data_IF_061054307668
#
_entry.id   IF_061054307668
#
_cell.length_a   1.000
_cell.length_b   1.000
_cell.length_c   1.000
_cell.angle_alpha   90.00
_cell.angle_beta   90.00
_cell.angle_gamma   90.00
#
_symmetry.space_group_name_H-M   'P 1'
#
loop_
_entity.id
_entity.type
_entity.pdbx_description
1 polymer ?
#
# COMPACT_ATOMS: atom_id res chain seq x y z
N UNK A 1 5.42 -11.73 27.99
CA UNK A 1 6.87 -11.54 28.13
C UNK A 1 7.60 -11.10 26.30
N UNK A 2 7.52 -10.45 25.94
CA UNK A 2 8.22 -10.04 24.26
C UNK A 2 9.56 -10.78 24.54
N UNK A 3 10.03 -11.18 23.57
CA UNK A 3 11.17 -12.20 23.62
C UNK A 3 12.56 -10.74 23.72
N UNK A 4 13.46 -11.18 24.82
CA UNK A 4 14.22 -10.29 25.43
C UNK A 4 15.27 -10.43 24.33
N UNK A 5 15.68 -8.95 23.50
CA UNK A 5 16.93 -8.65 23.06
C UNK A 5 17.76 -9.08 23.45
N UNK A 6 18.60 -10.48 22.67
CA UNK A 6 19.96 -10.96 22.67
C UNK A 6 20.25 -11.81 21.30
N UNK A 7 19.71 -11.09 20.69
CA UNK A 7 20.18 -11.58 19.34
C UNK A 7 20.64 -10.09 18.82
N UNK A 8 21.90 -10.28 17.97
CA UNK A 8 22.52 -8.84 17.66
C UNK A 8 21.73 -8.25 16.71
N UNK A 9 21.92 -6.91 16.59
CA UNK A 9 21.23 -5.82 15.27
C UNK A 9 20.97 -7.09 13.91
N UNK A 10 19.94 -6.84 13.20
CA UNK A 10 19.99 -7.24 11.76
C UNK A 10 20.84 -6.57 10.85
N UNK A 11 21.69 -7.18 10.20
CA UNK A 11 22.13 -6.88 9.20
C UNK A 11 21.60 -6.69 7.83
N UNK A 12 21.83 -5.55 7.22
CA UNK A 12 21.30 -5.32 5.82
C UNK A 12 22.04 -4.43 5.36
N UNK A 13 21.85 -4.70 3.55
CA UNK A 13 23.04 -4.04 2.52
C UNK A 13 21.85 -3.35 1.90
N UNK A 14 22.22 -2.24 1.03
CA UNK A 14 21.49 -1.66 0.08
C UNK A 14 21.69 -2.71 -1.18
N UNK A 15 20.63 -2.94 -1.93
CA UNK A 15 20.44 -4.15 -3.09
C UNK A 15 19.76 -2.51 -3.95
N UNK A 16 19.29 -1.35 -4.09
CA UNK A 16 18.89 -0.62 -4.86
C UNK A 16 18.78 0.92 -4.32
N UNK A 17 19.20 1.82 -4.87
CA UNK A 17 18.98 2.85 -4.10
C UNK A 17 18.62 4.18 -5.49
N UNK A 18 17.31 4.73 -5.30
CA UNK A 18 17.19 5.83 -6.41
C UNK A 18 18.16 6.81 -5.63
N UNK A 19 18.45 7.61 -7.29
CA UNK A 19 19.21 8.98 -7.22
C UNK A 19 18.72 10.12 -5.99
N UNK A 20 17.01 9.84 -5.88
CA UNK A 20 16.21 10.67 -4.78
C UNK A 20 17.01 10.47 -3.70
N UNK A 21 17.12 9.15 -2.81
CA UNK A 21 17.68 8.94 -1.89
C UNK A 21 18.56 9.72 -1.46
N UNK A 22 19.72 10.44 -2.27
CA UNK A 22 20.31 11.14 -1.86
C UNK A 22 20.31 12.73 -1.19
N UNK A 23 18.82 12.78 -1.66
CA UNK A 23 18.19 13.94 -0.76
C UNK A 23 17.64 13.52 0.63
N UNK A 24 17.71 12.60 1.66
CA UNK A 24 17.30 12.18 2.37
C UNK A 24 18.33 13.02 3.59
N UNK A 25 18.45 13.71 4.83
CA UNK A 25 18.89 14.07 5.23
C UNK A 25 19.76 13.09 6.42
N UNK A 26 20.87 12.82 6.98
CA UNK A 26 21.15 12.25 7.35
C UNK A 26 20.65 11.28 8.61
N UNK A 27 19.88 12.44 9.64
CA UNK A 27 19.62 12.05 10.96
C UNK A 27 18.46 11.40 10.10
N UNK A 28 17.51 11.47 9.02
CA UNK A 28 16.14 10.52 8.86
C UNK A 28 16.99 9.21 8.29
N UNK A 29 17.86 9.27 7.59
CA UNK A 29 18.60 8.23 7.10
C UNK A 29 18.93 6.91 7.94
N UNK A 30 19.46 7.35 9.36
CA UNK A 30 19.74 7.52 10.22
C UNK A 30 18.75 6.26 11.03
N UNK A 31 17.61 7.04 11.22
CA UNK A 31 16.98 7.00 12.06
C UNK A 31 15.77 5.57 11.55
N UNK A 32 15.94 5.94 10.07
CA UNK A 32 15.50 4.62 8.73
C UNK A 32 16.01 3.08 9.28
N UNK A 33 17.73 3.32 8.82
CA UNK A 33 18.70 2.36 9.75
C UNK A 33 18.51 1.60 10.66
N UNK A 34 18.50 2.46 11.86
CA UNK A 34 18.34 2.26 12.93
C UNK A 34 16.68 0.90 12.96
N UNK A 35 15.32 1.78 12.84
CA UNK A 35 14.25 0.63 12.48
C UNK A 35 14.75 -0.63 11.58
N UNK A 36 15.52 -0.52 10.58
CA UNK A 36 15.53 -1.67 9.75
C UNK A 36 16.29 -3.09 10.40
N UNK A 37 17.55 -2.08 11.12
CA UNK A 37 18.49 -3.34 12.30
C UNK A 37 17.48 -3.68 13.18
N UNK A 38 16.78 -3.27 13.98
CA UNK A 38 15.70 -3.48 15.18
C UNK A 38 16.69 -2.60 16.02
N UNK A 39 17.20 -1.91 15.56
CA UNK A 39 17.86 -0.70 17.24
C UNK A 39 17.01 -0.34 17.75
N UNK A 40 15.47 0.32 17.14
CA UNK A 40 14.99 1.09 17.19
C UNK A 40 13.23 0.24 17.01
N UNK A 41 12.55 0.14 17.72
CA UNK A 41 11.40 -0.55 17.73
C UNK A 41 10.32 -0.12 16.36
N UNK A 42 10.35 -1.01 15.07
CA UNK A 42 9.65 -0.40 13.82
C UNK A 42 7.87 0.20 14.66
N UNK A 43 7.34 1.40 14.22
CA UNK A 43 6.05 1.40 14.50
C UNK A 43 4.87 1.24 13.56
N UNK A 44 4.01 0.41 14.11
CA UNK A 44 3.01 -0.09 12.79
C UNK A 44 1.43 0.51 13.35
N UNK A 45 1.21 1.40 12.44
CA UNK A 45 0.11 2.04 12.81
C UNK A 45 -0.81 1.22 12.44
N UNK A 46 -1.41 0.37 11.90
CA UNK A 46 -2.32 -1.01 11.92
C UNK A 46 -1.37 -2.56 12.10
N UNK A 47 -2.35 -3.27 11.92
CA UNK A 47 -2.05 -5.03 11.95
C UNK A 47 -1.36 -5.61 9.92
N UNK A 48 -0.12 -5.71 10.31
CA UNK A 48 0.33 -5.98 9.01
C UNK A 48 1.93 -5.84 8.72
N UNK A 49 2.41 -5.76 7.61
CA UNK A 49 4.05 -5.73 7.80
C UNK A 49 4.25 -4.51 6.74
N UNK A 50 4.12 -3.24 7.10
CA UNK A 50 4.18 -1.73 6.83
C UNK A 50 4.09 -1.16 8.19
N UNK A 51 5.76 -1.31 8.26
CA UNK A 51 6.05 -0.05 9.54
C UNK A 51 5.62 1.51 8.48
N UNK A 52 6.01 2.62 9.91
CA UNK A 52 5.89 3.62 9.04
C UNK A 52 6.97 5.49 10.06
N UNK A 53 7.58 5.68 9.44
CA UNK A 53 8.22 6.66 10.12
C UNK A 53 8.10 7.94 9.43
N UNK A 54 7.58 9.04 10.58
CA UNK A 54 7.56 10.61 10.11
C UNK A 54 9.53 10.61 10.03
N UNK A 55 9.61 11.62 8.88
CA UNK A 55 10.37 12.50 8.32
C UNK A 55 10.72 13.59 9.41
N UNK A 56 11.90 13.89 10.07
CA UNK A 56 12.30 15.15 10.66
C UNK A 56 12.39 15.72 10.02
N UNK A 57 12.93 15.95 8.68
CA UNK A 57 13.14 16.60 7.24
C UNK A 57 12.62 16.39 6.27
N UNK A 58 11.14 16.68 6.12
CA UNK A 58 10.62 16.79 4.71
C UNK A 58 11.33 16.97 3.42
N UNK A 59 11.28 16.70 2.44
CA UNK A 59 11.97 16.55 1.12
C UNK A 59 11.20 16.37 -0.36
N UNK A 60 11.68 17.55 -1.14
CA UNK A 60 11.44 17.32 -2.42
C UNK A 60 11.72 15.92 -3.56
N UNK A 61 10.55 15.87 -3.81
CA UNK A 61 11.26 14.20 -4.89
C UNK A 61 10.41 14.79 -6.21
N UNK A 62 10.74 14.77 -7.45
CA UNK A 62 10.41 15.16 -8.62
C UNK A 62 9.72 13.76 -9.21
N UNK A 63 8.59 14.22 -9.37
CA UNK A 63 7.41 12.99 -10.46
C UNK A 63 7.28 13.14 -11.63
N UNK A 64 7.14 12.90 -12.47
CA UNK A 64 6.91 13.13 -13.87
C UNK A 64 7.20 14.90 -14.32
N UNK A 65 6.30 15.72 -14.20
CA UNK A 65 6.47 17.06 -14.61
C UNK A 65 5.98 17.77 -13.08
N UNK A 66 5.48 16.98 -11.76
CA UNK A 66 5.94 17.71 -10.45
C UNK A 66 6.34 17.19 -9.93
N UNK A 67 6.24 17.95 -8.72
CA UNK A 67 7.04 17.51 -7.50
C UNK A 67 6.15 17.15 -6.13
N UNK A 68 6.73 16.19 -5.47
CA UNK A 68 6.11 15.55 -4.51
C UNK A 68 6.94 16.32 -3.36
N UNK A 69 6.30 16.78 -2.03
CA UNK A 69 6.97 16.48 -0.58
C UNK A 69 6.55 15.42 0.37
N UNK A 70 8.09 14.53 0.24
CA UNK A 70 8.07 13.14 0.90
C UNK A 70 8.13 13.99 2.58
N UNK A 71 6.79 13.53 3.18
CA UNK A 71 6.77 13.78 4.87
C UNK A 71 7.28 12.49 5.83
N UNK A 72 6.67 11.48 5.29
CA UNK A 72 7.24 10.59 6.09
C UNK A 72 7.55 9.06 4.94
N UNK A 73 8.11 7.76 5.57
CA UNK A 73 8.60 6.64 4.96
C UNK A 73 7.74 5.74 5.36
N UNK A 74 7.52 4.30 4.14
CA UNK A 74 6.65 3.31 4.51
C UNK A 74 7.99 2.28 4.61
N UNK A 75 7.93 1.33 5.50
CA UNK A 75 9.09 0.16 5.51
C UNK A 75 8.50 -0.96 5.27
N UNK A 76 8.78 -1.85 4.19
CA UNK A 76 7.89 -3.40 4.23
C UNK A 76 8.87 -4.53 4.42
N UNK A 77 8.89 -5.31 4.95
CA UNK A 77 9.88 -6.12 5.16
C UNK A 77 10.94 -6.08 6.54
N UNK A 78 10.52 -4.94 7.58
CA UNK A 78 10.74 -4.50 8.64
C UNK A 78 10.18 -5.57 9.85
N UNK A 79 9.31 -6.33 9.98
CA UNK A 79 8.61 -6.72 10.95
C UNK A 79 6.94 -6.93 10.69
N UNK A 80 6.32 -7.47 11.77
CA UNK A 80 5.12 -7.64 11.60
C UNK A 80 4.32 -7.34 13.01
N UNK A 81 3.40 -6.76 13.01
CA UNK A 81 2.10 -6.61 13.94
C UNK A 81 1.19 -7.35 13.78
N UNK A 82 0.87 -8.25 14.72
CA UNK A 82 -0.51 -9.57 14.38
C UNK A 82 -1.53 -8.96 15.04
N UNK A 83 -2.50 -9.22 15.19
CA UNK A 83 -3.77 -9.19 15.25
C UNK A 83 -4.10 -9.02 16.90
N UNK A 84 -3.19 -9.85 17.64
CA UNK A 84 -3.03 -9.53 19.12
C UNK A 84 -2.30 -8.05 19.57
N UNK A 85 -1.59 -7.85 18.62
CA UNK A 85 -0.89 -6.39 18.65
C UNK A 85 0.82 -7.04 19.06
N UNK A 86 0.88 -8.43 18.88
CA UNK A 86 2.24 -8.89 18.93
C UNK A 86 2.94 -8.22 18.10
N UNK A 87 4.24 -7.78 18.58
CA UNK A 87 5.60 -7.53 17.34
C UNK A 87 6.47 -8.57 16.69
N UNK A 88 6.37 -9.19 15.61
CA UNK A 88 7.50 -10.34 14.92
C UNK A 88 8.59 -9.29 13.95
N UNK A 89 9.87 -10.23 14.78
CA UNK A 89 10.94 -9.95 13.49
C UNK A 89 10.55 -10.48 12.48
N UNK A 90 11.70 -9.65 11.42
CA UNK A 90 11.97 -10.23 10.31
C UNK A 90 12.00 -11.84 10.06
N UNK A 91 11.62 -12.86 9.00
CA UNK A 91 12.36 -14.07 9.74
C UNK A 91 11.59 -14.95 8.26
N UNK A 92 12.53 -16.28 7.52
CA UNK A 92 11.67 -16.97 6.89
C UNK A 92 10.64 -17.94 7.16
N UNK A 93 10.46 -17.93 8.64
CA UNK A 93 8.70 -18.41 8.99
C UNK A 93 7.42 -17.77 8.01
N UNK A 94 6.97 -18.99 7.38
CA UNK A 94 5.89 -18.91 6.37
C UNK A 94 4.53 -18.32 7.39
N UNK A 95 4.26 -16.85 6.46
CA UNK A 95 3.15 -15.89 7.92
C UNK A 95 2.17 -16.41 6.34
N UNK A 96 0.72 -16.56 5.89
CA UNK A 96 0.03 -16.62 5.42
C UNK A 96 -1.36 -15.36 6.25
N UNK A 97 -1.69 -14.68 5.42
CA UNK A 97 -2.61 -14.07 5.45
C UNK A 97 -4.20 -14.47 6.03
N UNK A 98 -5.14 -13.98 7.28
CA UNK A 98 -5.79 -14.38 7.34
C UNK A 98 -7.63 -14.56 6.34
N UNK A 99 -7.22 -13.59 5.58
CA UNK A 99 -8.34 -13.16 4.84
C UNK A 99 -7.90 -13.32 3.91
N UNK A 100 -9.39 -13.48 2.52
CA UNK A 100 -9.21 -13.50 1.43
C UNK A 100 -9.67 -12.24 1.12
N UNK A 101 -9.16 -11.97 -0.43
CA UNK A 101 -10.05 -10.35 -0.69
C UNK A 101 -10.71 -10.57 -2.32
N UNK A 102 -11.63 -9.81 -2.70
CA UNK A 102 -11.90 -9.40 -3.87
C UNK A 102 -11.03 -9.54 -5.01
N UNK A 103 -10.86 -10.44 -5.42
CA UNK A 103 -10.00 -10.58 -7.43
C UNK A 103 -11.01 -10.45 -8.84
N UNK A 104 -10.10 -11.27 -9.48
CA UNK A 104 -10.22 -11.43 -10.21
C UNK A 104 -9.59 -12.72 -11.00
N UNK A 105 -10.01 -13.76 -11.53
CA UNK A 105 -9.61 -14.92 -12.19
C UNK A 105 -8.20 -15.09 -12.79
N UNK A 106 -8.21 -15.66 -13.48
CA UNK A 106 -7.24 -15.96 -15.12
C UNK A 106 -8.46 -16.03 -15.83
N UNK A 107 -9.85 -16.64 -15.79
CA UNK A 107 -10.96 -16.38 -16.02
C UNK A 107 -11.43 -14.43 -16.89
N UNK A 108 -11.18 -14.08 -15.85
CA UNK A 108 -11.61 -12.65 -15.69
C UNK A 108 -12.79 -12.58 -14.75
N UNK A 109 -13.39 -13.76 -13.99
CA UNK A 109 -14.23 -13.65 -13.11
C UNK A 109 -13.91 -13.61 -11.79
N UNK A 110 -14.97 -12.80 -11.47
CA UNK A 110 -14.74 -12.19 -9.71
C UNK A 110 -14.67 -13.61 -9.02
N UNK A 111 -13.86 -13.79 -8.41
CA UNK A 111 -13.48 -14.58 -6.86
C UNK A 111 -12.90 -13.94 -5.85
N UNK A 112 -12.71 -14.74 -4.82
CA UNK A 112 -12.10 -14.58 -3.54
C UNK A 112 -10.58 -14.91 -3.89
N UNK A 113 -9.82 -14.04 -3.66
CA UNK A 113 -8.27 -14.52 -3.98
C UNK A 113 -7.49 -14.39 -2.95
N UNK A 114 -6.85 -15.85 -2.24
CA UNK A 114 -5.82 -15.74 -0.78
C UNK A 114 -4.60 -15.69 -1.50
N UNK A 115 -3.78 -14.14 -0.79
CA UNK A 115 -2.84 -14.26 -0.99
C UNK A 115 -1.63 -15.47 -0.89
N UNK A 116 -0.62 -15.12 -1.71
CA UNK A 116 0.54 -15.87 -1.39
C UNK A 116 1.18 -16.06 -0.32
N UNK A 117 1.50 -17.04 0.31
CA UNK A 117 2.45 -17.29 1.83
C UNK A 117 4.18 -16.55 1.59
N UNK A 118 3.64 -15.58 2.99
CA UNK A 118 4.99 -14.57 2.22
C UNK A 118 5.47 -14.96 4.52
N UNK A 119 7.14 -14.29 3.86
CA UNK A 119 7.86 -14.67 4.99
C UNK A 119 7.27 -13.79 6.75
N UNK A 120 7.46 -13.65 7.52
CA UNK A 120 7.06 -13.38 8.48
C UNK A 120 7.86 -12.58 8.73
N UNK A 121 7.09 -11.09 8.76
CA UNK A 121 7.75 -9.86 8.87
C UNK A 121 8.78 -9.32 7.95
N UNK A 122 8.67 -10.10 6.68
CA UNK A 122 9.77 -9.60 5.82
C UNK A 122 9.14 -9.43 4.42
N UNK A 123 10.27 -8.96 3.40
CA UNK A 123 9.76 -9.10 1.94
C UNK A 123 10.34 -10.05 1.46
N UNK A 124 10.00 -11.13 0.50
CA UNK A 124 10.96 -12.15 -0.13
C UNK A 124 11.41 -10.68 -1.83
N UNK A 125 12.28 -10.83 -1.78
CA UNK A 125 13.95 -9.50 -2.39
C UNK A 125 13.06 -9.38 -3.46
N UNK A 126 12.41 -10.30 -4.64
CA UNK A 126 12.22 -10.45 -5.78
C UNK A 126 10.60 -9.55 -5.37
N UNK A 127 9.66 -9.81 -4.65
CA UNK A 127 8.54 -8.67 -4.21
C UNK A 127 9.26 -7.61 -3.98
N UNK A 128 10.08 -6.68 -3.26
CA UNK A 128 10.71 -5.77 -3.21
C UNK A 128 11.24 -4.87 -4.23
N UNK A 129 11.26 -6.06 -5.41
CA UNK A 129 12.53 -5.12 -6.45
C UNK A 129 11.26 -4.48 -7.26
N UNK A 130 10.30 -6.05 -7.32
CA UNK A 130 9.00 -5.60 -8.42
C UNK A 130 7.94 -4.70 -7.99
N UNK A 131 8.03 -4.18 -6.66
CA UNK A 131 7.08 -2.85 -5.84
C UNK A 131 8.20 -1.59 -6.44
N UNK A 132 9.72 -1.76 -6.28
CA UNK A 132 10.68 -0.74 -6.13
C UNK A 132 10.89 -0.13 -7.55
N UNK A 133 10.76 -1.33 -8.78
CA UNK A 133 10.35 -0.66 -9.73
C UNK A 133 9.35 -0.37 -10.78
N UNK A 134 8.36 -0.71 -10.41
CA UNK A 134 6.83 -0.39 -10.59
C UNK A 134 6.76 1.08 -10.13
N UNK A 135 7.12 1.21 -8.48
CA UNK A 135 6.84 2.54 -8.08
C UNK A 135 7.72 3.92 -8.80
N UNK A 136 8.82 3.32 -9.00
CA UNK A 136 9.82 4.40 -9.98
C UNK A 136 9.13 4.63 -11.74
N UNK A 137 8.57 3.11 -12.02
CA UNK A 137 8.02 3.99 -13.38
C UNK A 137 6.90 5.07 -13.41
N UNK A 138 5.97 4.49 -12.35
CA UNK A 138 4.69 5.45 -11.85
C UNK A 138 5.19 6.69 -11.37
N UNK A 139 6.23 6.93 -11.30
CA UNK A 139 6.74 8.21 -10.13
C UNK A 139 7.44 9.51 -11.62
N UNK A 140 7.99 8.19 -12.20
CA UNK A 140 8.51 8.91 -13.32
C UNK A 140 7.40 9.70 -14.65
N UNK A 141 5.82 9.21 -14.55
CA UNK A 141 5.04 9.83 -15.38
C UNK A 141 4.25 10.69 -14.46
N UNK A 142 4.39 10.34 -13.25
CA UNK A 142 3.46 11.67 -12.31
C UNK A 142 3.11 11.12 -11.14
N UNK A 143 2.94 11.79 -9.77
CA UNK A 143 2.72 11.64 -8.29
C UNK A 143 1.40 10.77 -8.34
N UNK A 144 1.32 9.48 -8.85
CA UNK A 144 0.40 8.10 -8.75
C UNK A 144 0.66 7.79 -7.41
N UNK A 145 1.78 7.16 -7.56
CA UNK A 145 2.43 6.01 -6.35
C UNK A 145 3.21 6.60 -5.00
N UNK A 146 3.48 6.28 -3.97
CA UNK A 146 4.65 5.82 -3.23
C UNK A 146 5.99 6.29 -4.25
N UNK A 147 6.63 6.96 -3.72
CA UNK A 147 8.13 7.01 -4.11
C UNK A 147 9.08 6.09 -3.43
N UNK A 148 9.55 5.44 -4.71
CA UNK A 148 10.89 4.43 -4.42
C UNK A 148 12.27 5.17 -3.87
N UNK A 149 12.42 4.68 -2.63
CA UNK A 149 14.34 5.11 -2.18
C UNK A 149 14.90 4.06 -2.40
N UNK A 150 14.65 2.84 -1.11
CA UNK A 150 15.79 1.80 -1.06
C UNK A 150 15.11 0.37 -1.39
N UNK A 151 15.99 -0.38 -1.66
CA UNK A 151 15.81 -1.93 -1.36
C UNK A 151 17.13 -2.66 -0.77
N UNK A 152 17.06 -2.94 0.52
CA UNK A 152 17.89 -3.55 1.29
C UNK A 152 17.62 -5.22 1.64
N UNK A 153 19.00 -5.64 1.45
CA UNK A 153 18.77 -7.00 1.90
C UNK A 153 19.45 -7.38 3.04
N UNK A 154 18.69 -8.53 3.61
CA UNK A 154 19.38 -8.50 5.33
C UNK A 154 20.33 -9.68 4.70
N UNK A 155 21.49 -9.77 5.17
CA UNK A 155 22.29 -10.67 4.86
C UNK A 155 22.91 -11.94 5.89
N UNK A 156 22.10 -11.34 6.97
CA UNK A 156 21.99 -13.38 8.27
C UNK A 156 21.23 -14.11 8.23
N UNK A 157 19.71 -13.59 7.30
CA UNK A 157 19.00 -14.15 7.55
C UNK A 157 18.56 -15.03 6.85
N UNK A 158 18.04 -16.65 6.96
CA UNK A 158 18.24 -17.45 6.26
C UNK A 158 16.44 -16.93 5.10
N UNK A 159 17.06 -17.18 3.75
CA UNK A 159 16.00 -16.96 2.38
C UNK A 159 14.69 -17.82 2.93
N UNK A 160 13.56 -17.36 2.20
CA UNK A 160 11.92 -17.70 2.42
C UNK A 160 12.08 -18.85 1.22
N UNK A 161 11.63 -19.67 1.42
CA UNK A 161 10.80 -20.63 0.52
C UNK A 161 9.76 -20.74 -0.06
N UNK A 162 9.31 -20.24 -0.82
CA UNK A 162 7.66 -20.32 -1.46
C UNK A 162 6.95 -21.40 -1.48
N UNK A 163 5.83 -21.42 -1.63
CA UNK A 163 4.83 -23.00 -1.99
C UNK A 163 5.49 -23.07 -3.55
N UNK A 164 6.16 -23.07 -4.52
CA UNK A 164 7.08 -23.70 -5.17
C UNK A 164 8.09 -24.33 -5.14
N UNK A 165 9.03 -24.14 -4.07
CA UNK A 165 10.22 -24.35 -3.82
C UNK A 165 11.09 -23.05 -4.12
N UNK A 166 10.72 -22.19 -4.57
CA UNK A 166 11.67 -21.60 -5.19
C UNK A 166 12.33 -20.29 -3.68
N UNK A 167 13.28 -20.34 -3.38
CA UNK A 167 14.41 -19.77 -2.67
C UNK A 167 14.40 -17.96 -2.66
N UNK A 168 14.14 -17.21 -1.80
CA UNK A 168 14.23 -15.80 -2.35
C UNK A 168 14.83 -15.49 -1.03
N UNK A 169 16.00 -14.64 -0.89
CA UNK A 169 16.60 -13.63 0.29
C UNK A 169 15.31 -12.77 0.53
N UNK A 170 15.60 -12.54 1.83
CA UNK A 170 14.36 -11.45 2.49
C UNK A 170 15.19 -10.26 2.48
N UNK A 171 13.83 -9.16 1.81
CA UNK A 171 14.78 -7.59 1.71
C UNK A 171 13.52 -6.92 2.57
N UNK A 172 13.85 -5.66 2.83
CA UNK A 172 13.24 -4.71 2.92
C UNK A 172 12.93 -3.10 1.50
N UNK A 173 11.51 -2.99 1.46
CA UNK A 173 11.69 -1.73 0.94
C UNK A 173 11.40 -0.67 1.17
N UNK A 174 11.91 0.82 1.08
CA UNK A 174 11.60 1.86 1.31
C UNK A 174 11.13 2.91 0.51
N UNK A 175 10.03 3.23 1.14
CA UNK A 175 9.25 3.92 -0.08
C UNK A 175 8.93 5.16 0.80
N UNK A 176 9.35 6.76 -0.03
CA UNK A 176 8.72 8.08 0.62
C UNK A 176 7.41 8.40 0.24
N UNK A 177 6.48 8.67 1.35
CA UNK A 177 4.81 9.02 1.32
C UNK A 177 4.62 10.79 1.44
N UNK A 178 3.61 11.46 0.53
CA UNK A 178 3.38 12.68 0.72
C UNK A 178 2.63 13.03 1.52
N UNK A 179 2.59 11.95 3.11
CA UNK A 179 1.86 12.49 3.95
C UNK A 179 2.40 12.04 5.41
N UNK A 180 2.28 13.06 6.29
CA UNK A 180 2.56 12.68 7.85
C UNK A 180 1.52 12.02 8.28
N UNK A 181 0.72 11.36 8.03
CA UNK A 181 -0.15 10.28 8.98
C UNK A 181 -0.56 9.39 8.07
N UNK A 182 -0.41 8.05 8.60
CA UNK A 182 -0.23 6.89 8.01
C UNK A 182 -1.87 6.18 7.52
N UNK A 183 -2.84 7.58 7.73
CA UNK A 183 -3.95 6.36 7.38
C UNK A 183 -4.03 6.24 5.80
N UNK A 184 -4.90 5.24 5.77
CA UNK A 184 -5.21 4.83 3.81
C UNK A 184 -6.91 5.03 3.98
N UNK A 185 -6.80 4.36 2.83
CA UNK A 185 -8.15 5.13 2.55
C UNK A 185 -9.22 3.41 3.37
N UNK A 186 -9.48 2.94 3.30
CA UNK A 186 -9.84 1.65 3.95
C UNK A 186 -10.64 2.19 5.25
N UNK A 187 -9.85 3.19 6.24
CA UNK A 187 -9.96 4.13 7.55
C UNK A 187 -11.20 4.80 7.02
N UNK A 188 -11.50 5.65 6.01
CA UNK A 188 -12.63 6.17 5.02
C UNK A 188 -13.53 5.34 5.13
N UNK A 189 -13.35 4.40 4.76
CA UNK A 189 -14.82 3.18 4.28
C UNK A 189 -15.42 2.69 5.63
N UNK A 190 -14.35 2.55 6.71
CA UNK A 190 -14.76 2.07 8.27
C UNK A 190 -14.52 2.88 9.03
N UNK A 191 -15.24 4.23 9.18
CA UNK A 191 -14.86 5.69 9.29
C UNK A 191 -15.43 5.07 10.97
N UNK A 192 -16.66 4.57 10.94
CA UNK A 192 -17.32 4.88 12.35
C UNK A 192 -16.61 3.71 13.60
N UNK A 193 -15.62 2.93 13.03
CA UNK A 193 -15.24 1.95 13.86
C UNK A 193 -13.54 2.73 13.89
N UNK A 194 -13.35 3.61 13.78
CA UNK A 194 -12.13 4.40 13.57
C UNK A 194 -11.69 5.21 15.36
N UNK A 195 -10.85 5.21 15.94
CA UNK A 195 -10.51 6.46 16.54
C UNK A 195 -10.87 8.02 16.36
N UNK A 196 -10.81 8.27 17.47
CA UNK A 196 -11.00 9.69 17.32
C UNK A 196 -9.59 10.79 16.87
N UNK A 197 -8.29 10.50 16.67
CA UNK A 197 -7.68 10.43 15.93
C UNK A 197 -7.34 10.63 14.39
N UNK A 198 -7.62 9.25 14.12
CA UNK A 198 -7.84 8.97 12.75
C UNK A 198 -9.13 9.36 12.36
N UNK A 199 -10.11 9.37 12.79
CA UNK A 199 -11.39 10.22 12.45
C UNK A 199 -10.74 11.75 12.00
N UNK A 200 -10.25 12.35 13.11
CA UNK A 200 -9.77 13.76 13.14
C UNK A 200 -9.09 14.23 11.87
N UNK A 201 -7.96 13.24 11.18
CA UNK A 201 -7.02 13.76 10.09
C UNK A 201 -8.28 12.87 8.57
N UNK A 202 -9.06 12.32 8.89
CA UNK A 202 -10.31 11.57 7.65
C UNK A 202 -10.86 13.22 7.92
N UNK A 203 -11.39 13.66 8.30
CA UNK A 203 -12.17 15.11 8.12
C UNK A 203 -10.96 15.71 8.20
N UNK A 204 -10.23 16.32 8.14
CA UNK A 204 -8.65 16.88 7.33
C UNK A 204 -8.37 16.46 5.80
N UNK A 205 -8.93 15.14 5.29
CA UNK A 205 -8.40 14.82 4.31
C UNK A 205 -9.71 15.36 3.07
N UNK A 206 -11.06 14.91 3.82
CA UNK A 206 -12.34 15.18 3.28
C UNK A 206 -12.10 16.65 2.86
N UNK A 207 -12.16 17.61 3.89
CA UNK A 207 -12.46 19.45 3.64
C UNK A 207 -11.29 19.58 2.73
N UNK A 208 -10.22 18.57 2.26
CA UNK A 208 -9.04 19.28 1.49
C UNK A 208 -9.79 18.87 -0.14
N UNK A 209 -11.17 17.77 -0.40
CA UNK A 209 -11.12 17.22 -1.11
C UNK A 209 -12.81 17.83 -1.87
N UNK A 210 -13.51 17.91 -0.47
CA UNK A 210 -14.80 18.38 -0.80
C UNK A 210 -15.01 20.05 -0.37
N UNK A 211 -14.16 21.02 0.61
CA UNK A 211 -14.59 21.93 0.75
C UNK A 211 -14.82 22.43 2.44
N UNK A 212 -14.89 23.61 2.41
CA UNK A 212 -14.74 24.21 4.34
C UNK A 212 -16.13 23.42 5.29
N UNK A 213 -16.98 22.67 4.86
CA UNK A 213 -18.21 22.22 4.85
C UNK A 213 -18.47 21.53 5.91
N UNK A 214 -19.17 21.49 6.64
CA UNK A 214 -19.43 20.25 7.41
C UNK A 214 -19.04 18.82 6.80
N UNK A 215 -18.67 17.85 7.79
CA UNK A 215 -18.34 16.99 7.01
C UNK A 215 -18.98 16.20 6.60
N UNK A 216 -19.22 15.65 5.27
CA UNK A 216 -20.04 14.77 3.93
C UNK A 216 -18.98 13.74 4.21
N UNK A 217 -19.85 12.85 4.39
CA UNK A 217 -19.22 11.41 4.42
C UNK A 217 -19.07 10.70 2.85
N UNK A 218 -20.29 11.08 2.01
CA UNK A 218 -20.79 10.63 1.51
C UNK A 218 -20.03 11.28 -0.02
N UNK A 219 -20.17 12.86 0.36
CA UNK A 219 -19.25 13.31 -0.79
C UNK A 219 -17.85 13.23 -0.65
N UNK A 220 -17.10 12.53 0.43
CA UNK A 220 -15.72 11.81 0.74
C UNK A 220 -15.24 10.71 0.03
N UNK A 221 -16.12 9.97 0.35
CA UNK A 221 -16.40 8.48 -0.59
C UNK A 221 -16.47 8.78 -1.79
N UNK A 222 -17.27 9.91 -2.46
CA UNK A 222 -17.33 9.59 -3.93
C UNK A 222 -16.29 10.36 -4.07
N UNK A 223 -15.27 11.26 -3.79
CA UNK A 223 -14.31 11.48 -4.04
C UNK A 223 -13.18 10.98 -4.17
N UNK A 224 -12.85 9.96 -3.08
CA UNK A 224 -12.25 9.04 -2.84
C UNK A 224 -12.24 8.55 -4.05
N UNK A 225 -13.34 7.39 -4.44
CA UNK A 225 -13.94 6.87 -4.99
C UNK A 225 -13.76 7.32 -6.98
N UNK A 226 -13.80 8.41 -6.90
CA UNK A 226 -13.64 9.29 -8.44
C UNK A 226 -11.96 9.40 -9.02
N UNK A 227 -11.57 9.69 -7.19
CA UNK A 227 -9.80 9.69 -7.34
C UNK A 227 -9.31 8.32 -7.90
N UNK A 228 -9.51 7.21 -6.88
CA UNK A 228 -9.23 6.05 -7.22
C UNK A 228 -9.32 5.72 -8.75
N UNK A 229 -10.28 5.88 -8.92
CA UNK A 229 -10.97 5.75 -10.79
C UNK A 229 -9.77 6.37 -11.85
N UNK A 230 -9.75 7.34 -11.58
CA UNK A 230 -8.67 8.13 -12.15
C UNK A 230 -7.07 7.99 -12.20
N UNK A 231 -6.75 7.04 -10.68
CA UNK A 231 -5.25 6.86 -10.36
C UNK A 231 -5.15 5.34 -11.26
N UNK A 232 -6.25 4.35 -11.23
CA UNK A 232 -6.57 3.31 -12.24
C UNK A 232 -5.81 3.48 -13.43
N UNK A 233 -6.84 4.58 -14.07
CA UNK A 233 -6.76 4.97 -16.02
C UNK A 233 -4.98 4.84 -15.55
N UNK A 234 -4.63 5.99 -14.76
CA UNK A 234 -3.29 6.40 -15.11
C UNK A 234 -2.39 5.02 -14.82
N UNK A 235 -2.30 4.21 -13.65
CA UNK A 235 -1.67 2.69 -13.37
C UNK A 235 -1.91 1.78 -14.81
N UNK A 236 -3.16 1.72 -14.94
CA UNK A 236 -3.39 1.34 -16.74
C UNK A 236 -2.59 1.19 -17.44
N UNK A 237 -2.35 2.84 -18.16
CA UNK A 237 -1.92 3.79 -19.15
C UNK A 237 -0.35 3.56 -19.10
N UNK A 238 -0.13 3.21 -17.86
CA UNK A 238 1.67 2.50 -17.69
C UNK A 238 1.56 1.29 -18.13
N UNK A 239 1.02 1.19 -18.57
CA UNK A 239 0.61 -0.83 -19.00
C UNK A 239 1.26 -1.53 -17.51
N UNK A 240 0.49 -1.41 -16.01
CA UNK A 240 0.49 -2.14 -15.20
C UNK A 240 -0.83 -2.33 -15.30
N UNK A 241 -0.96 -3.56 -13.90
CA UNK A 241 -2.34 -3.74 -13.47
C UNK A 241 -2.23 -4.39 -12.07
N UNK A 242 -3.48 -4.89 -11.75
CA UNK A 242 -3.63 -5.60 -10.03
C UNK A 242 -5.40 -6.15 -9.97
N UNK A 243 -4.54 -7.76 -9.55
CA UNK A 243 -6.46 -8.22 -9.52
C UNK A 243 -6.52 -7.95 -8.19
N UNK A 244 -6.00 -7.37 -6.83
CA UNK A 244 -6.71 -6.49 -5.87
C UNK A 244 -6.70 -5.04 -5.90
N UNK A 245 -8.12 -4.62 -5.85
CA UNK A 245 -8.20 -2.84 -5.45
C UNK A 245 -8.84 -3.07 -4.09
N UNK A 246 -8.31 -3.50 -3.03
CA UNK A 246 -8.45 -3.25 -1.92
C UNK A 246 -8.39 -1.66 -1.21
N UNK A 247 -8.97 -0.71 -0.56
CA UNK A 247 -8.75 0.53 -0.17
C UNK A 247 -7.59 0.26 0.50
N UNK A 248 -7.28 -0.38 1.25
CA UNK A 248 -6.28 -0.31 1.95
C UNK A 248 -4.59 -0.54 1.12
N UNK A 249 -4.91 -0.27 -0.20
CA UNK A 249 -3.57 -0.47 -1.05
C UNK A 249 -3.65 1.33 -1.21
N UNK A 250 -4.16 2.13 -0.55
CA UNK A 250 -4.83 3.51 -0.99
C UNK A 250 -4.00 4.40 -0.02
N UNK A 251 -2.89 5.30 -0.47
CA UNK A 251 -2.79 6.58 0.37
C UNK A 251 -3.44 7.39 0.70
N UNK A 252 -3.59 8.56 2.03
CA UNK A 252 -4.16 9.43 1.38
C UNK A 252 -2.88 10.86 1.83
N UNK A 253 -3.42 11.44 0.87
CA UNK A 253 -2.34 12.81 0.90
C UNK A 253 -2.90 13.89 0.75
N UNK A 254 -2.42 14.83 0.94
CA UNK A 254 -2.63 16.25 1.25
C UNK A 254 -3.64 16.84 -0.54
N UNK A 255 -3.57 16.01 -1.47
CA UNK A 255 -3.65 16.55 -2.88
C UNK A 255 -4.37 15.00 -3.76
N UNK A 256 -5.34 14.45 -2.94
CA UNK A 256 -6.00 13.25 -3.47
C UNK A 256 -5.03 11.92 -2.76
N UNK A 257 -5.46 10.84 -3.50
CA UNK A 257 -5.02 9.87 -3.08
C UNK A 257 -3.88 9.23 -3.67
N UNK A 258 -2.70 8.37 -3.20
CA UNK A 258 -1.84 7.82 -4.07
C UNK A 258 -2.17 6.31 -3.84
N UNK A 259 -1.13 5.40 -4.73
CA UNK A 259 -1.19 4.08 -4.87
C UNK A 259 -0.15 3.72 -3.56
N UNK A 260 -0.38 2.72 -3.02
CA UNK A 260 0.97 1.76 -2.70
C UNK A 260 0.53 0.34 -2.74
N UNK A 261 1.85 -0.28 -1.82
CA UNK A 261 1.57 -2.16 -1.64
C UNK A 261 1.67 -2.63 -3.38
N UNK A 262 2.74 -2.04 -4.23
CA UNK A 262 2.75 -2.28 -5.69
C UNK A 262 3.49 -4.11 -5.34
N UNK A 263 3.77 -4.54 -4.96
CA UNK A 263 4.70 -6.23 -5.01
C UNK A 263 3.66 -7.24 -5.29
N UNK A 264 2.37 -7.11 -5.46
CA UNK A 264 1.25 -7.55 -6.44
C UNK A 264 0.62 -7.40 -8.04
N UNK A 265 1.72 -6.04 -8.13
CA UNK A 265 1.44 -5.59 -9.91
C UNK A 265 2.33 -6.02 -10.50
N UNK A 266 1.49 -6.32 -11.94
CA UNK A 266 1.84 -7.19 -12.99
C UNK A 266 2.00 -6.30 -14.48
N UNK A 267 2.78 -6.95 -14.94
CA UNK A 267 2.68 -5.96 -16.70
C UNK A 267 1.56 -6.45 -17.48
N UNK A 268 0.61 -5.85 -17.87
CA UNK A 268 -0.37 -6.05 -18.83
C UNK A 268 -0.39 -6.80 -20.02
N UNK A 269 1.17 -6.69 -20.71
CA UNK A 269 1.03 -7.92 -21.29
C UNK A 269 1.47 -9.61 -20.58
N UNK A 270 1.19 -9.37 -19.72
CA UNK A 270 0.89 -10.91 -18.50
C UNK A 270 -0.46 -10.74 -18.17
N UNK A 271 -1.27 -10.34 -18.58
CA UNK A 271 -2.58 -10.32 -18.69
C UNK A 271 -3.53 -11.12 -19.78
N UNK A 272 -3.80 -12.53 -19.00
CA UNK A 272 -4.63 -13.32 -20.20
C UNK A 272 -5.27 -12.19 -20.90
N UNK A 273 -5.18 -12.97 -22.67
CA UNK A 273 -5.96 -12.04 -23.45
C UNK A 273 -7.49 -12.36 -23.28
N UNK A 274 -8.48 -11.31 -22.91
CA UNK A 274 -9.91 -11.83 -22.89
C UNK A 274 -10.33 -13.00 -23.52
N UNK A 275 -10.75 -13.93 -22.75
CA UNK A 275 -11.27 -15.14 -23.59
C UNK A 275 -12.57 -14.55 -24.24
N UNK A 276 -12.77 -14.81 -25.36
CA UNK A 276 -13.78 -13.84 -25.85
C UNK A 276 -15.08 -15.06 -25.10
N UNK A 277 -15.85 -13.90 -24.93
CA UNK A 277 -16.72 -15.07 -24.03
C UNK A 277 -17.80 -15.23 -24.72
N UNK A 278 -17.56 -16.28 -24.48
CA UNK A 278 -18.67 -18.01 -25.17
C UNK A 278 -19.78 -16.84 -24.52
N UNK A 279 -20.85 -17.01 -25.44
CA UNK A 279 -22.09 -16.41 -25.57
C UNK A 279 -23.34 -17.07 -24.01
N UNK A 280 -22.60 -17.30 -23.27
CA UNK A 280 -22.90 -18.04 -21.98
C UNK A 280 -23.50 -16.95 -20.74
N UNK A 281 -22.94 -15.99 -20.41
CA UNK A 281 -23.51 -14.93 -19.82
C UNK A 281 -24.96 -14.43 -20.21
N UNK A 282 -25.87 -15.68 -20.20
CA UNK A 282 -27.25 -15.47 -20.18
C UNK A 282 -27.85 -14.38 -18.78
N UNK A 283 -27.22 -14.26 -18.02
CA UNK A 283 -27.32 -13.40 -17.26
C UNK A 283 -28.40 -11.61 -17.35
N UNK A 284 -29.22 -11.56 -17.93
CA UNK A 284 -29.97 -10.49 -18.40
C UNK A 284 -29.20 -9.33 -17.05
N UNK A 285 -28.63 -8.10 -17.36
CA UNK A 285 -28.67 -7.24 -16.75
C UNK A 285 -29.72 -6.62 -15.57
N UNK A 286 -30.11 -6.76 -14.74
CA UNK A 286 -31.18 -5.94 -13.84
C UNK A 286 -31.39 -4.55 -14.33
N UNK A 287 -32.86 -4.45 -15.49
CA UNK A 287 -32.71 -3.16 -15.77
C UNK A 287 -33.11 -2.53 -14.47
N UNK A 288 -32.01 -1.39 -13.96
CA UNK A 288 -32.76 -0.38 -13.04
C UNK A 288 -33.31 0.25 -14.05
N UNK A 289 -34.81 0.45 -13.53
CA UNK A 289 -35.74 1.65 -13.76
C UNK A 289 -35.03 2.80 -12.92
N UNK A 290 -34.80 4.15 -13.64
CA UNK A 290 -34.54 5.05 -12.86
C UNK A 290 -35.52 5.97 -12.33
N UNK A 291 -37.09 4.85 -12.49
CA UNK A 291 -38.36 5.82 -11.72
C UNK A 291 -38.56 5.48 -10.78
N UNK A 292 -37.70 5.31 -9.54
CA UNK A 292 -37.89 5.09 -8.33
C UNK A 292 -37.83 6.03 -7.66
N UNK A 293 -37.24 6.68 -7.85
CA UNK A 293 -36.24 7.99 -7.00
C UNK A 293 -37.28 9.32 -6.77
N UNK A 294 -38.18 9.59 -6.84
CA UNK A 294 -38.95 10.21 -6.45
C UNK A 294 -40.19 9.85 -5.85
N UNK A 295 -40.22 9.68 -4.54
CA UNK A 295 -40.99 9.81 -3.38
C UNK A 295 -40.78 9.69 -1.99
N UNK A 296 -40.21 10.21 -1.35
CA UNK A 296 -40.68 10.51 0.44
C UNK A 296 -40.24 12.18 1.19
N UNK A 297 -40.55 13.00 0.10
CA UNK A 297 -40.98 14.15 1.13
C UNK A 297 -42.17 15.04 0.99
N UNK A 298 -42.59 14.32 2.00
CA UNK A 298 -44.14 15.04 2.45
C UNK A 298 -44.36 14.34 4.05
N UNK A 299 -45.08 15.08 4.88
CA UNK A 299 -45.58 14.51 6.28
C UNK A 299 -44.49 13.82 7.46
N UNK A 300 -43.96 14.97 7.95
CA UNK A 300 -44.12 15.07 9.42
C UNK A 300 -43.11 15.97 9.92
#
# INVERSE_FOLDING_TARGET
MGPRATEGQLQAEVICAASLSQRMHPDDLELMEQVIAWGLMPEFPEIGRSAWVKLIHPFEAPCGQGTQVIRSLKLKGVGLRDHRGGMHYPSNTVYRRPDAHLGIDEDGVFCEVWSAPAPMGALALNRAIVEYTTARELCAVGPISEVPLFVYRYTKLEGFRDDSGSVSDLAVLVAGLPTDSPVRADNLVHYAKQSPSVQAALRGWARAQTGDGEFDWAGAQLALWGDYGKRLREFHGCGFYRHNAHASNLGLGAHGIFLVDLDSTRYKLDCPPARERSKRCGMPLPAYSMSSLTRSARAS
#
